data_IF_418854927698
#
_entry.id   IF_418854927698
#
_cell.length_a   1.000
_cell.length_b   1.000
_cell.length_c   1.000
_cell.angle_alpha   90.00
_cell.angle_beta   90.00
_cell.angle_gamma   90.00
#
_symmetry.space_group_name_H-M   'P 1'
#
loop_
_entity.id
_entity.type
_entity.pdbx_description
1 polymer ?
#
# COMPACT_ATOMS: atom_id res chain seq x y z
N UNK A 1 -14.00 5.11 -18.03
CA UNK A 1 -13.79 5.33 -16.60
C UNK A 1 -14.50 5.55 -15.58
N UNK A 2 -14.52 4.90 -14.45
CA UNK A 2 -15.70 5.10 -13.25
C UNK A 2 -14.49 5.52 -12.09
N UNK A 3 -15.26 5.65 -10.70
CA UNK A 3 -14.74 6.43 -9.76
C UNK A 3 -13.78 5.21 -9.13
N UNK A 4 -14.25 3.91 -9.38
CA UNK A 4 -13.81 2.43 -8.60
C UNK A 4 -12.93 2.04 -9.44
N UNK A 5 -12.64 1.92 -10.34
CA UNK A 5 -11.72 1.46 -11.44
C UNK A 5 -11.95 1.79 -13.13
N UNK A 6 -11.21 0.62 -14.42
CA UNK A 6 -11.14 1.08 -15.53
C UNK A 6 -11.79 0.13 -16.43
N UNK A 7 -12.51 0.23 -17.05
CA UNK A 7 -12.58 -0.91 -18.33
C UNK A 7 -11.05 -1.13 -19.42
N UNK A 8 -11.48 -2.24 -19.61
CA UNK A 8 -10.11 -2.33 -20.71
C UNK A 8 -10.68 -3.43 -21.47
N UNK A 9 -10.67 -2.95 -23.28
CA UNK A 9 -10.90 -3.57 -24.07
C UNK A 9 -9.82 -4.97 -24.22
N UNK A 10 -9.99 -6.01 -24.64
CA UNK A 10 -9.04 -7.10 -24.23
C UNK A 10 -9.25 -7.57 -26.08
N UNK A 11 -9.21 -6.63 -27.02
CA UNK A 11 -9.80 -7.28 -28.53
C UNK A 11 -11.11 -8.21 -28.39
N UNK A 12 -11.61 -6.98 -28.21
CA UNK A 12 -13.36 -7.60 -28.14
C UNK A 12 -13.92 -8.27 -26.46
N UNK A 13 -13.28 -8.60 -25.47
CA UNK A 13 -13.45 -8.98 -24.28
C UNK A 13 -13.36 -7.37 -23.42
N UNK A 14 -14.49 -7.15 -22.95
CA UNK A 14 -14.44 -6.23 -21.66
C UNK A 14 -13.91 -6.72 -20.47
N UNK A 15 -12.65 -6.33 -19.96
CA UNK A 15 -12.38 -6.52 -18.81
C UNK A 15 -12.50 -4.99 -17.66
N UNK A 16 -12.49 -5.40 -16.35
CA UNK A 16 -12.51 -4.11 -15.31
C UNK A 16 -11.44 -4.87 -14.40
N UNK A 17 -10.92 -2.97 -13.90
CA UNK A 17 -9.58 -3.13 -12.88
C UNK A 17 -10.35 -2.49 -12.24
N UNK A 18 -10.32 -2.82 -10.68
CA UNK A 18 -10.48 -1.93 -9.78
C UNK A 18 -9.43 -1.27 -9.25
N UNK A 19 -9.69 0.05 -8.69
CA UNK A 19 -8.54 0.84 -8.38
C UNK A 19 -7.64 0.42 -7.17
N UNK A 20 -7.79 -0.65 -6.23
CA UNK A 20 -6.78 -1.46 -5.74
C UNK A 20 -5.79 -2.28 -6.34
N UNK A 21 -5.90 -2.70 -7.77
CA UNK A 21 -4.92 -3.79 -9.01
C UNK A 21 -4.67 -2.63 -9.96
N UNK A 22 -5.31 -1.15 -9.97
CA UNK A 22 -4.25 -0.72 -10.92
C UNK A 22 -3.20 -0.61 -10.16
N UNK A 23 -2.76 -0.16 -8.83
CA UNK A 23 -1.51 0.33 -8.48
C UNK A 23 -1.03 0.25 -7.15
N UNK A 24 0.08 -0.08 -6.39
CA UNK A 24 0.16 -0.11 -4.90
C UNK A 24 0.12 0.65 -4.08
N UNK A 25 0.01 1.90 -4.62
CA UNK A 25 0.04 3.21 -4.01
C UNK A 25 -1.69 3.45 -4.01
N UNK A 26 -1.46 4.32 -2.93
CA UNK A 26 -2.80 4.89 -2.84
C UNK A 26 -3.25 6.00 -3.42
N UNK A 27 -4.44 5.87 -4.32
CA UNK A 27 -4.61 6.84 -5.05
C UNK A 27 -6.02 7.11 -4.52
N UNK A 28 -6.49 8.32 -5.02
CA UNK A 28 -8.48 9.12 -5.15
C UNK A 28 -8.81 8.25 -6.44
N UNK A 29 -8.20 8.53 -7.74
CA UNK A 29 -8.69 8.31 -9.37
C UNK A 29 -8.07 7.55 -9.82
N UNK A 30 -8.66 6.79 -10.68
CA UNK A 30 -8.04 5.36 -11.65
C UNK A 30 -7.20 6.30 -12.53
N UNK A 31 -7.21 7.84 -12.75
CA UNK A 31 -6.91 8.34 -13.77
C UNK A 31 -5.43 9.13 -13.65
N UNK A 32 -5.09 8.46 -12.51
CA UNK A 32 -3.82 8.85 -11.64
C UNK A 32 -2.54 7.89 -12.18
N UNK A 33 -3.23 6.61 -12.58
CA UNK A 33 -2.71 5.14 -12.82
C UNK A 33 -2.90 5.13 -14.13
N UNK A 34 -3.88 5.33 -14.74
CA UNK A 34 -3.95 4.56 -16.25
C UNK A 34 -4.86 6.35 -16.62
N UNK A 35 -4.74 5.91 -18.47
CA UNK A 35 -6.02 6.97 -19.33
C UNK A 35 -6.13 6.42 -20.19
N UNK A 36 -7.54 7.04 -20.71
CA UNK A 36 -8.04 6.57 -21.83
C UNK A 36 -7.36 6.74 -23.14
N UNK A 37 -7.64 5.73 -23.76
CA UNK A 37 -6.72 5.38 -25.04
C UNK A 37 -5.80 5.17 -24.95
N UNK A 38 -5.03 4.62 -23.70
CA UNK A 38 -3.60 4.42 -23.62
C UNK A 38 -3.77 2.93 -23.57
N UNK A 39 -2.57 2.09 -24.25
CA UNK A 39 -2.05 0.90 -24.73
C UNK A 39 -1.49 0.29 -23.40
N UNK A 40 -1.94 -0.62 -22.93
CA UNK A 40 -1.16 -1.19 -21.28
C UNK A 40 -1.65 -2.81 -21.66
N UNK A 41 -0.44 -3.19 -20.66
CA UNK A 41 -0.21 -4.58 -20.47
C UNK A 41 -0.63 -4.90 -19.05
N UNK A 42 -1.50 -5.79 -18.79
CA UNK A 42 -2.48 -6.13 -17.70
C UNK A 42 -2.00 -7.75 -17.51
N UNK A 43 -2.12 -8.01 -16.38
CA UNK A 43 -2.20 -9.48 -15.49
C UNK A 43 -3.78 -9.99 -15.33
N UNK A 44 -4.46 -11.25 -16.31
CA UNK A 44 -5.27 -11.85 -16.09
C UNK A 44 -5.13 -12.71 -14.73
N UNK A 45 -6.29 -11.79 -13.57
CA UNK A 45 -6.28 -12.86 -12.29
C UNK A 45 -7.20 -14.02 -12.15
N UNK A 46 -8.45 -13.90 -12.83
CA UNK A 46 -9.36 -15.12 -12.94
C UNK A 46 -10.44 -14.50 -14.08
N UNK A 47 -11.61 -15.07 -14.30
CA UNK A 47 -12.82 -14.74 -15.10
C UNK A 47 -14.20 -15.06 -14.66
N UNK A 48 -14.94 -14.23 -14.26
CA UNK A 48 -16.35 -14.58 -13.67
C UNK A 48 -16.90 -15.01 -14.61
N UNK A 49 -17.39 -16.71 -14.23
CA UNK A 49 -18.26 -17.65 -15.02
C UNK A 49 -19.38 -17.31 -15.39
N UNK A 50 -19.49 -16.22 -14.82
CA UNK A 50 -21.57 -16.14 -15.08
C UNK A 50 -21.27 -15.36 -16.15
N UNK A 51 -20.67 -14.21 -15.70
CA UNK A 51 -20.12 -12.66 -16.60
C UNK A 51 -19.22 -12.82 -17.82
N UNK A 52 -18.77 -14.07 -17.67
CA UNK A 52 -17.45 -13.71 -18.84
C UNK A 52 -16.79 -12.34 -18.44
N UNK A 53 -16.65 -11.97 -17.72
CA UNK A 53 -15.76 -10.73 -17.41
C UNK A 53 -14.74 -11.07 -16.47
N UNK A 54 -13.24 -10.68 -17.21
CA UNK A 54 -11.91 -11.19 -16.47
C UNK A 54 -12.05 -10.25 -15.84
N UNK A 55 -11.24 -10.58 -14.14
CA UNK A 55 -10.58 -9.56 -13.66
C UNK A 55 -9.07 -9.47 -13.44
N UNK A 56 -8.63 -8.12 -13.82
CA UNK A 56 -7.27 -7.54 -14.45
C UNK A 56 -6.88 -7.15 -13.04
N UNK A 57 -5.20 -6.81 -13.31
CA UNK A 57 -4.25 -6.30 -12.27
C UNK A 57 -3.34 -5.86 -13.10
N UNK A 58 -2.99 -4.79 -12.92
CA UNK A 58 -1.67 -3.88 -13.21
C UNK A 58 -0.73 -3.73 -12.49
N UNK A 59 -1.23 -3.97 -11.09
CA UNK A 59 0.16 -3.60 -10.10
C UNK A 59 0.83 -4.75 -9.96
N UNK A 60 0.32 -5.93 -10.57
CA UNK A 60 1.15 -7.33 -10.21
C UNK A 60 1.97 -7.36 -11.74
N UNK A 61 2.20 -6.76 -12.20
CA UNK A 61 3.07 -6.46 -13.59
C UNK A 61 4.53 -5.68 -12.74
N UNK A 62 4.28 -5.06 -11.53
CA UNK A 62 5.40 -4.38 -10.82
C UNK A 62 5.73 -5.90 -9.64
N UNK A 63 6.93 -5.26 -9.15
CA UNK A 63 7.03 -5.99 -7.76
C UNK A 63 6.37 -5.10 -6.70
N UNK A 64 6.22 -5.99 -5.80
CA UNK A 64 5.19 -6.07 -4.53
C UNK A 64 5.80 -4.98 -3.64
N UNK A 65 5.84 -3.78 -2.89
CA UNK A 65 7.01 -2.64 -2.70
C UNK A 65 6.65 -3.33 -0.91
N UNK A 66 5.65 -3.77 -0.27
CA UNK A 66 5.75 -4.48 0.74
C UNK A 66 6.92 -5.80 0.93
N UNK A 67 6.65 -6.21 -0.05
CA UNK A 67 7.39 -8.26 0.32
C UNK A 67 8.95 -7.31 -0.08
N UNK A 68 9.79 -6.12 -1.32
CA UNK A 68 10.66 -5.71 -1.13
C UNK A 68 11.25 -4.93 0.07
N UNK A 69 10.26 -4.88 0.61
CA UNK A 69 10.61 -3.65 2.26
C UNK A 69 10.70 -4.74 3.22
N UNK A 70 9.96 -5.64 3.35
CA UNK A 70 10.02 -6.40 4.49
C UNK A 70 11.26 -7.39 4.08
N UNK A 71 12.16 -7.84 3.01
CA UNK A 71 13.06 -8.54 2.88
C UNK A 71 14.16 -7.84 3.16
N UNK A 72 13.96 -6.45 3.77
CA UNK A 72 15.22 -5.62 3.52
C UNK A 72 15.21 -4.40 4.80
N UNK A 73 14.52 -4.59 5.45
CA UNK A 73 14.35 -3.74 6.34
C UNK A 73 13.90 -4.20 7.86
N UNK A 74 13.77 -5.61 8.23
CA UNK A 74 13.72 -5.71 9.69
C UNK A 74 14.85 -5.53 10.22
N UNK A 75 14.82 -5.42 11.42
CA UNK A 75 15.63 -4.30 12.30
C UNK A 75 16.37 -3.26 12.41
N UNK A 76 15.99 -2.90 11.17
CA UNK A 76 16.53 -1.82 9.99
C UNK A 76 15.60 -0.61 11.07
N UNK A 77 17.05 0.76 11.50
CA UNK A 77 16.23 2.12 12.27
C UNK A 77 16.06 3.00 10.58
N UNK A 78 14.82 3.61 10.86
CA UNK A 78 14.30 4.34 9.39
C UNK A 78 13.47 5.66 10.25
N UNK A 79 13.56 6.50 9.36
CA UNK A 79 12.44 7.96 9.58
C UNK A 79 11.57 7.66 9.10
N UNK A 80 10.66 8.24 9.58
CA UNK A 80 9.18 7.86 9.00
C UNK A 80 8.36 9.09 9.65
N UNK A 81 7.17 9.41 8.96
CA UNK A 81 6.54 10.62 9.11
C UNK A 81 4.81 9.92 9.88
N UNK A 82 4.37 11.12 11.12
CA UNK A 82 3.36 10.39 11.52
C UNK A 82 2.38 10.87 10.95
N UNK A 83 1.43 9.86 10.90
CA UNK A 83 0.13 9.96 9.77
C UNK A 83 -0.81 9.95 10.75
N UNK A 84 -0.89 8.86 11.44
CA UNK A 84 -2.57 9.15 12.48
C UNK A 84 -1.73 8.98 13.84
N UNK A 85 -2.26 9.27 15.08
CA UNK A 85 -2.24 9.20 16.39
C UNK A 85 -3.39 8.81 16.76
N UNK A 86 -3.10 7.87 18.05
CA UNK A 86 -4.73 6.92 18.24
C UNK A 86 -4.02 6.19 19.80
N UNK A 87 -4.66 6.15 21.16
CA UNK A 87 -5.01 5.26 21.90
C UNK A 87 -3.80 4.44 22.50
N UNK A 88 -4.39 3.30 21.53
CA UNK A 88 -3.19 2.17 21.03
C UNK A 88 -1.69 2.46 20.20
N UNK A 89 -1.69 3.36 20.43
CA UNK A 89 -0.15 4.08 19.51
C UNK A 89 -0.26 4.34 18.65
N UNK A 90 1.01 4.67 17.45
CA UNK A 90 1.30 5.70 16.62
C UNK A 90 1.57 5.15 15.03
N UNK A 91 0.98 5.40 13.94
CA UNK A 91 1.15 4.95 12.46
C UNK A 91 1.94 5.72 11.81
N UNK A 92 3.09 5.53 11.66
CA UNK A 92 4.02 5.87 11.26
C UNK A 92 4.69 5.61 9.36
N UNK A 93 4.27 6.30 8.66
CA UNK A 93 4.47 5.92 7.06
C UNK A 93 6.26 5.88 7.64
N UNK A 94 6.59 4.73 6.68
CA UNK A 94 8.14 4.39 6.21
C UNK A 94 8.55 5.22 4.98
N UNK A 95 7.87 4.45 3.84
CA UNK A 95 8.06 4.09 2.92
C UNK A 95 6.96 4.29 1.56
N UNK A 96 6.48 5.00 0.94
CA UNK A 96 5.39 5.22 -0.24
C UNK A 96 4.41 4.80 0.91
N UNK A 97 3.58 3.77 0.42
CA UNK A 97 2.40 2.63 1.04
C UNK A 97 2.51 2.31 2.07
N UNK A 98 3.72 2.36 2.65
CA UNK A 98 3.73 1.36 3.68
C UNK A 98 3.86 2.02 5.53
N UNK A 99 2.90 1.56 5.88
CA UNK A 99 2.78 1.94 7.53
C UNK A 99 3.13 1.19 7.92
N UNK A 100 3.78 1.48 9.39
CA UNK A 100 4.24 1.05 10.63
C UNK A 100 3.60 1.31 11.75
N UNK A 101 3.49 -0.02 12.93
CA UNK A 101 2.52 0.63 13.95
C UNK A 101 3.55 1.15 15.27
N UNK A 102 3.83 1.88 15.67
CA UNK A 102 4.62 1.90 17.14
C UNK A 102 3.21 1.64 18.22
N UNK A 103 3.63 0.57 18.99
CA UNK A 103 2.46 0.78 20.23
C UNK A 103 2.62 1.77 21.37
N UNK A 104 1.52 2.30 21.90
CA UNK A 104 1.45 3.25 22.82
C UNK A 104 2.62 2.92 23.79
N UNK A 105 3.26 1.38 24.48
CA UNK A 105 3.62 1.48 25.17
C UNK A 105 5.25 1.37 25.39
N UNK A 106 5.37 1.75 23.41
CA UNK A 106 6.82 2.17 23.03
C UNK A 106 7.10 3.34 22.74
N UNK A 107 5.80 4.35 22.62
CA UNK A 107 6.09 6.04 22.49
C UNK A 107 6.28 6.47 23.25
N UNK A 108 7.69 7.67 23.24
CA UNK A 108 7.71 8.69 24.22
C UNK A 108 6.38 9.49 25.12
N UNK A 109 6.92 9.53 26.11
CA UNK A 109 5.09 9.78 27.18
C UNK A 109 5.63 11.46 27.34
N UNK A 110 6.90 11.83 27.42
CA UNK A 110 7.18 13.38 27.54
C UNK A 110 7.35 14.22 25.97
N UNK A 111 7.25 13.65 24.92
CA UNK A 111 7.00 14.39 23.61
C UNK A 111 5.40 14.25 23.51
N UNK A 112 5.11 15.78 22.64
CA UNK A 112 3.79 15.79 22.40
C UNK A 112 3.94 15.76 20.96
N UNK A 113 3.72 14.45 20.13
CA UNK A 113 3.66 14.49 19.31
C UNK A 113 2.21 14.82 18.20
N UNK A 114 2.66 15.21 16.87
CA UNK A 114 1.63 15.82 15.79
C UNK A 114 1.52 15.05 15.01
N UNK A 115 0.25 15.15 13.70
CA UNK A 115 0.14 14.14 12.26
C UNK A 115 1.40 15.19 11.55
N UNK A 116 1.83 14.73 10.70
CA UNK A 116 3.27 15.12 10.06
C UNK A 116 4.29 15.29 10.58
N UNK A 117 4.50 15.13 11.57
CA UNK A 117 5.81 15.43 12.34
C UNK A 117 6.84 13.72 12.25
N UNK A 118 8.09 14.21 12.33
CA UNK A 118 8.92 13.00 11.49
C UNK A 118 9.39 12.17 12.51
N UNK A 119 9.72 10.91 12.48
CA UNK A 119 10.29 10.30 13.62
C UNK A 119 11.12 9.35 13.64
N UNK A 120 12.01 9.26 13.94
CA UNK A 120 12.99 7.75 14.04
C UNK A 120 12.37 6.41 14.38
N UNK A 121 12.24 5.39 13.85
CA UNK A 121 11.67 4.24 14.37
C UNK A 121 12.58 2.99 14.30
N UNK A 122 12.68 1.87 14.95
CA UNK A 122 12.84 0.38 14.51
C UNK A 122 12.24 -0.19 14.38
N UNK A 123 12.20 -1.20 13.28
CA UNK A 123 11.46 -2.24 12.52
C UNK A 123 11.79 -3.28 13.62
N UNK A 124 10.65 -3.88 13.94
CA UNK A 124 10.94 -4.74 15.08
C UNK A 124 10.30 -6.02 14.71
N UNK A 125 9.65 -6.19 13.73
CA UNK A 125 8.61 -7.04 13.37
C UNK A 125 7.83 -6.69 11.85
N UNK A 126 8.10 -7.96 11.18
CA UNK A 126 7.18 -7.09 9.70
C UNK A 126 6.56 -8.77 9.76
N UNK A 127 5.17 -8.58 9.56
CA UNK A 127 4.30 -9.88 9.05
C UNK A 127 4.21 -9.96 7.86
N UNK A 128 4.08 -10.79 7.28
CA UNK A 128 4.10 -10.59 5.08
C UNK A 128 2.27 -11.35 5.20
N UNK A 129 2.12 -12.31 6.07
CA UNK A 129 0.60 -12.18 6.22
C UNK A 129 -0.60 -11.28 6.23
N UNK A 130 0.04 -10.79 7.17
CA UNK A 130 -1.16 -9.51 7.58
C UNK A 130 -0.82 -8.26 7.16
N UNK A 131 0.71 -8.18 6.55
CA UNK A 131 0.92 -6.74 5.83
C UNK A 131 1.23 -6.04 7.14
N UNK A 132 1.50 -6.27 7.78
CA UNK A 132 1.98 -5.32 8.91
C UNK A 132 3.07 -5.14 9.42
N UNK A 133 3.94 -4.18 9.70
CA UNK A 133 5.00 -3.64 10.16
C UNK A 133 5.34 -3.10 11.61
N UNK A 134 5.50 -3.43 12.55
CA UNK A 134 5.56 -3.26 13.99
C UNK A 134 7.09 -2.89 14.77
N UNK A 135 6.50 -1.47 14.76
CA UNK A 135 7.90 -0.33 15.34
C UNK A 135 8.08 -0.21 16.83
N UNK A 136 9.39 -0.16 16.94
CA UNK A 136 9.71 0.27 18.30
C UNK A 136 10.97 2.02 18.25
N UNK A 137 10.52 2.74 19.28
CA UNK A 137 12.17 3.40 19.42
C UNK A 137 13.26 3.19 19.56
N UNK A 138 13.94 3.68 18.88
CA UNK A 138 15.21 3.12 18.93
C UNK A 138 15.78 3.66 20.34
N UNK A 139 16.51 2.81 21.11
CA UNK A 139 17.22 2.92 22.73
C UNK A 139 18.59 3.06 22.30
#
# INVERSE_FOLDING_TARGET
>A
MTDFGAFIDLDGVTGFVTVPNLTWDRIDHPSQAVQTGEEIIVVVLGVDPDRHQPYLSIKDLQPDPFIAFARSNLDAILTGTITKIAPVGIFVRLERSIIGFLPASEAPRDQNFAVNDEMTVKVTSISITDRQVILSLDR
#
